data_IF_150370165693
#
_entry.id   IF_150370165693
#
_cell.length_a   1.000
_cell.length_b   1.000
_cell.length_c   1.000
_cell.angle_alpha   90.00
_cell.angle_beta   90.00
_cell.angle_gamma   90.00
#
_symmetry.space_group_name_H-M   'P 1'
#
loop_
_entity.id
_entity.type
_entity.pdbx_description
1 polymer ?
#
# COMPACT_ATOMS: atom_id res chain seq x y z
N UNK A 1 6.84 8.69 1.19
CA UNK A 1 8.18 8.12 1.78
C UNK A 1 8.26 7.97 3.11
N UNK A 2 9.37 7.17 3.69
CA UNK A 2 10.04 7.14 4.88
C UNK A 2 10.45 8.39 5.47
N UNK A 3 10.13 8.78 6.44
CA UNK A 3 10.89 9.59 7.25
C UNK A 3 12.84 9.40 7.78
N UNK A 4 13.68 10.25 7.64
CA UNK A 4 15.05 9.56 8.07
C UNK A 4 14.97 9.03 9.36
N UNK A 5 15.67 7.84 9.15
CA UNK A 5 16.72 7.24 10.30
C UNK A 5 16.82 7.84 11.45
N UNK A 6 16.47 7.10 12.78
CA UNK A 6 17.55 7.43 14.26
C UNK A 6 18.51 6.76 14.20
N UNK A 7 19.74 7.09 14.64
CA UNK A 7 20.55 6.61 14.90
C UNK A 7 20.35 5.00 15.76
N UNK A 8 21.07 3.89 14.64
CA UNK A 8 20.92 2.41 15.20
C UNK A 8 19.93 2.15 14.38
N UNK A 9 18.98 2.96 13.53
CA UNK A 9 17.43 2.20 13.21
C UNK A 9 17.62 2.23 11.67
N UNK A 10 16.65 0.77 11.01
CA UNK A 10 16.76 0.58 9.72
C UNK A 10 16.23 1.47 9.09
N UNK A 11 15.08 1.95 9.64
CA UNK A 11 14.11 3.72 8.83
C UNK A 11 13.42 4.14 9.95
N UNK A 12 13.34 5.64 9.56
CA UNK A 12 12.31 6.40 10.12
C UNK A 12 10.68 5.55 10.36
N UNK A 13 9.97 6.40 10.59
CA UNK A 13 8.40 6.86 10.70
C UNK A 13 8.26 5.83 8.77
N UNK A 14 7.75 5.02 9.04
CA UNK A 14 6.97 4.29 7.52
C UNK A 14 5.66 3.86 7.54
N UNK A 15 4.71 4.77 6.96
CA UNK A 15 3.62 5.00 7.23
C UNK A 15 2.82 4.52 5.09
N UNK A 16 1.49 4.15 5.23
CA UNK A 16 1.06 3.75 3.85
C UNK A 16 0.67 5.55 3.49
N UNK A 17 0.49 5.19 2.34
CA UNK A 17 -0.01 6.88 1.47
C UNK A 17 -1.39 6.69 0.83
N UNK A 18 -2.14 7.55 0.67
CA UNK A 18 -3.46 7.24 -0.33
C UNK A 18 -3.59 7.06 -1.48
N UNK A 19 -3.63 5.43 -1.78
CA UNK A 19 -3.60 4.57 -2.93
C UNK A 19 -4.25 5.35 -3.87
N UNK A 20 -5.40 5.83 -3.70
CA UNK A 20 -6.20 5.94 -5.08
C UNK A 20 -5.09 7.55 -5.90
N UNK A 21 -3.99 7.91 -5.45
CA UNK A 21 -2.87 9.00 -6.35
C UNK A 21 -2.46 7.90 -7.21
N UNK A 22 -2.52 6.50 -7.09
CA UNK A 22 -1.54 5.66 -8.01
C UNK A 22 -2.29 5.27 -9.02
N UNK A 23 -3.93 5.18 -8.89
CA UNK A 23 -5.02 4.69 -9.72
C UNK A 23 -4.55 4.99 -11.18
N UNK A 24 -3.79 6.32 -11.99
CA UNK A 24 -4.19 6.41 -13.42
C UNK A 24 -2.89 5.45 -13.65
N UNK A 25 -1.55 4.74 -12.86
CA UNK A 25 -0.56 4.23 -12.75
C UNK A 25 -0.59 2.93 -12.79
N UNK A 26 -1.60 2.30 -12.03
CA UNK A 26 -2.05 1.36 -11.83
C UNK A 26 -2.03 0.17 -12.24
N UNK A 27 -3.13 0.31 -13.82
CA UNK A 27 -3.12 -0.88 -14.95
C UNK A 27 -1.90 -0.62 -15.51
N UNK A 28 -1.17 0.00 -16.03
CA UNK A 28 0.25 0.00 -16.82
C UNK A 28 0.69 -1.08 -15.86
N UNK A 29 1.07 -0.91 -14.31
CA UNK A 29 2.09 -1.75 -13.43
C UNK A 29 1.75 -2.73 -14.02
N UNK A 30 0.43 -3.23 -13.38
CA UNK A 30 -0.68 -4.45 -13.19
C UNK A 30 0.33 -5.68 -14.51
N UNK A 31 0.21 -4.97 -16.19
CA UNK A 31 0.45 -5.40 -17.22
C UNK A 31 1.73 -5.59 -17.40
N UNK A 32 2.67 -4.81 -16.41
CA UNK A 32 4.14 -5.32 -16.48
C UNK A 32 4.50 -6.02 -15.17
N UNK A 33 3.06 -6.55 -14.59
CA UNK A 33 3.75 -7.91 -13.85
C UNK A 33 3.67 -7.89 -12.07
N UNK A 34 3.17 -6.21 -12.25
CA UNK A 34 2.77 -5.99 -10.40
C UNK A 34 1.51 -7.02 -9.88
N UNK A 35 1.65 -7.77 -8.88
CA UNK A 35 0.54 -8.70 -7.96
C UNK A 35 0.23 -8.31 -7.17
N UNK A 36 0.54 -7.29 -6.38
CA UNK A 36 0.36 -6.83 -5.03
C UNK A 36 0.62 -5.16 -4.81
N UNK A 37 -0.43 -4.54 -3.96
CA UNK A 37 0.07 -3.20 -3.77
C UNK A 37 -0.24 -3.03 -2.00
N UNK A 38 0.36 -1.99 -1.41
CA UNK A 38 0.05 -1.76 0.14
C UNK A 38 -0.20 -0.01 -0.08
N UNK A 39 -1.17 0.16 0.79
CA UNK A 39 -1.93 1.69 0.95
C UNK A 39 -2.78 1.70 1.76
N UNK A 40 -3.09 2.86 1.49
CA UNK A 40 -4.38 3.25 2.31
C UNK A 40 -5.67 4.16 1.92
N UNK A 41 -6.48 4.15 1.96
CA UNK A 41 -7.68 3.86 1.64
C UNK A 41 -8.12 2.98 0.55
N UNK A 42 -9.68 3.67 -0.36
CA UNK A 42 -9.97 2.46 -1.52
C UNK A 42 -8.98 2.43 -2.33
N UNK A 43 -9.39 1.99 -3.96
CA UNK A 43 -9.15 2.19 -5.20
C UNK A 43 -10.67 2.40 -5.70
N UNK A 44 -10.04 3.46 -7.10
CA UNK A 44 -11.02 3.50 -7.68
C UNK A 44 -12.08 2.21 -8.40
N UNK A 45 -12.95 2.14 -8.86
CA UNK A 45 -13.46 0.84 -9.43
C UNK A 45 -12.78 0.36 -10.82
N UNK A 46 -12.28 1.33 -11.80
CA UNK A 46 -11.71 1.00 -12.67
C UNK A 46 -10.45 -0.14 -12.48
N UNK A 47 -9.28 0.19 -11.20
CA UNK A 47 -8.67 -0.83 -10.83
C UNK A 47 -9.08 -1.74 -9.76
N UNK A 48 -10.34 -1.47 -9.08
CA UNK A 48 -10.82 -2.42 -8.42
C UNK A 48 -11.24 -3.93 -9.48
N UNK A 49 -11.79 -3.34 -10.47
CA UNK A 49 -11.65 -4.76 -11.67
C UNK A 49 -10.05 -5.00 -12.21
N UNK A 50 -9.53 -4.16 -12.42
CA UNK A 50 -8.23 -4.45 -13.09
C UNK A 50 -7.25 -5.23 -12.01
N UNK A 51 -7.60 -5.26 -10.68
CA UNK A 51 -6.99 -6.05 -10.04
C UNK A 51 -7.62 -7.37 -9.91
N UNK A 52 -8.75 -7.48 -10.28
CA UNK A 52 -9.30 -8.63 -10.37
C UNK A 52 -8.82 -9.75 -11.57
N UNK A 53 -9.18 -9.02 -12.54
CA UNK A 53 -8.59 -9.16 -13.95
C UNK A 53 -7.11 -9.91 -14.16
N UNK A 54 -5.78 -8.87 -13.50
CA UNK A 54 -4.81 -9.63 -13.17
C UNK A 54 -4.35 -10.43 -12.42
N UNK A 55 -5.12 -10.55 -11.74
CA UNK A 55 -5.04 -11.86 -10.39
C UNK A 55 -4.15 -11.02 -9.32
N UNK A 56 -4.04 -9.86 -8.82
CA UNK A 56 -3.38 -9.18 -7.99
C UNK A 56 -4.25 -8.53 -6.88
N UNK A 57 -3.61 -8.58 -5.51
CA UNK A 57 -4.07 -8.20 -4.57
C UNK A 57 -4.07 -7.00 -3.73
N UNK A 58 -4.67 -6.10 -3.28
CA UNK A 58 -4.68 -4.62 -2.51
C UNK A 58 -4.77 -4.86 -1.34
N UNK A 59 -3.74 -4.54 -0.95
CA UNK A 59 -3.49 -4.71 0.73
C UNK A 59 -3.73 -3.16 1.32
N UNK A 60 -4.61 -3.25 2.39
CA UNK A 60 -4.76 -2.03 3.38
C UNK A 60 -4.25 -1.59 4.73
N UNK A 61 -3.13 -0.97 4.48
CA UNK A 61 -2.38 -0.53 5.49
C UNK A 61 -3.10 0.65 6.13
N UNK A 62 -2.62 0.43 7.49
CA UNK A 62 -3.68 1.41 8.55
C UNK A 62 -2.95 3.13 8.69
N UNK A 63 -3.59 3.95 8.53
CA UNK A 63 -2.86 5.40 8.29
C UNK A 63 -2.75 5.91 9.04
N UNK A 64 -1.45 6.62 9.41
CA UNK A 64 -1.24 7.32 10.98
C UNK A 64 -0.45 6.47 11.63
N UNK A 65 -0.27 5.36 11.20
CA UNK A 65 0.93 4.19 12.44
C UNK A 65 2.39 4.15 12.11
N UNK A 66 2.66 5.11 11.29
CA UNK A 66 4.06 4.92 10.41
C UNK A 66 4.85 4.89 11.65
N UNK A 67 5.06 5.65 12.50
CA UNK A 67 6.17 4.71 13.29
C UNK A 67 5.90 3.23 14.17
N UNK A 68 4.73 3.04 14.39
CA UNK A 68 4.51 1.58 14.95
C UNK A 68 4.79 0.33 13.56
N UNK A 69 4.19 0.57 12.19
CA UNK A 69 4.70 -0.01 11.24
C UNK A 69 5.89 0.01 10.57
N UNK A 70 6.72 0.72 11.26
CA UNK A 70 8.21 0.83 10.88
C UNK A 70 9.02 0.05 11.54
N UNK A 71 8.19 -0.51 12.82
CA UNK A 71 8.98 -1.61 13.42
C UNK A 71 9.22 -2.80 12.43
N UNK A 72 8.16 -3.14 11.49
CA UNK A 72 8.29 -4.55 11.19
C UNK A 72 8.82 -4.43 9.35
N UNK A 73 10.01 -3.12 9.54
CA UNK A 73 10.47 -3.14 8.43
C UNK A 73 12.23 -3.39 9.23
N UNK A 74 12.68 -4.11 8.51
CA UNK A 74 14.11 -4.66 8.81
C UNK A 74 15.31 -4.52 8.25
N UNK A 75 14.90 -4.52 6.88
CA UNK A 75 15.86 -3.68 6.03
C UNK A 75 15.51 -2.83 4.77
N UNK A 76 16.12 -1.79 4.58
CA UNK A 76 15.81 -0.81 3.38
C UNK A 76 17.12 -0.50 2.87
N UNK A 77 16.75 -0.79 1.57
CA UNK A 77 18.15 -0.30 0.20
C UNK A 77 16.89 0.72 -0.93
N UNK A 78 17.87 1.96 -1.33
CA UNK A 78 17.22 2.65 -2.27
C UNK A 78 17.66 2.12 -3.53
N UNK A 79 16.94 1.84 -4.31
CA UNK A 79 17.17 1.10 -5.99
C UNK A 79 17.19 1.97 -6.89
N UNK A 80 16.41 3.28 -6.84
CA UNK A 80 16.68 3.83 -8.37
C UNK A 80 16.16 5.25 -7.58
N UNK A 81 16.36 6.46 -8.29
CA UNK A 81 15.94 7.69 -8.23
C UNK A 81 16.06 8.51 -6.68
N UNK A 82 17.99 8.30 -6.17
CA UNK A 82 18.22 8.68 -5.29
C UNK A 82 17.78 10.45 -4.98
N UNK A 83 17.94 11.04 -5.91
CA UNK A 83 17.91 12.43 -5.72
C UNK A 83 16.10 12.81 -5.47
N UNK A 84 15.22 12.04 -5.46
CA UNK A 84 13.81 12.10 -4.93
C UNK A 84 13.62 12.31 -3.53
N UNK A 85 14.81 11.91 -3.09
CA UNK A 85 15.16 11.79 -1.37
C UNK A 85 13.80 10.77 -0.78
N UNK A 86 12.79 10.98 -0.18
CA UNK A 86 11.74 10.53 0.20
C UNK A 86 11.05 9.70 -0.73
N UNK A 87 11.07 10.52 -2.28
CA UNK A 87 9.87 9.61 -2.66
C UNK A 87 10.64 8.62 -3.47
N UNK A 88 12.20 8.68 -3.65
CA UNK A 88 13.19 7.46 -4.37
C UNK A 88 12.51 6.17 -3.98
N UNK A 89 12.84 5.10 -4.65
CA UNK A 89 11.82 4.09 -5.28
C UNK A 89 13.11 2.79 -3.98
N UNK A 90 12.53 2.57 -3.19
CA UNK A 90 13.29 1.40 -2.24
C UNK A 90 12.57 0.17 -2.12
N UNK A 91 13.86 -1.00 -2.30
CA UNK A 91 13.85 -2.17 -1.75
C UNK A 91 13.46 -2.38 -0.21
N UNK A 92 12.41 -2.79 0.40
CA UNK A 92 12.35 -3.04 2.08
C UNK A 92 12.00 -4.55 2.15
N UNK A 93 12.38 -5.67 3.17
CA UNK A 93 12.23 -6.14 3.64
C UNK A 93 11.61 -6.26 4.81
N UNK A 94 9.83 -6.93 5.09
CA UNK A 94 9.26 -6.61 6.08
C UNK A 94 9.09 -8.04 6.56
N UNK A 95 8.71 -8.36 7.80
CA UNK A 95 8.60 -9.12 9.48
C UNK A 95 7.18 -8.95 9.91
N UNK A 96 6.04 -9.70 10.06
CA UNK A 96 5.22 -9.01 10.29
C UNK A 96 4.41 -8.14 10.17
N UNK A 97 4.59 -7.90 9.21
CA UNK A 97 3.65 -6.25 9.09
C UNK A 97 2.48 -6.57 8.57
N UNK A 98 1.81 -5.54 9.38
CA UNK A 98 0.10 -5.91 9.28
C UNK A 98 -0.47 -5.09 8.46
N UNK A 99 -1.43 -6.25 7.42
CA UNK A 99 -2.56 -5.78 6.23
C UNK A 99 -3.67 -6.26 6.54
N UNK A 100 -4.69 -5.74 5.77
CA UNK A 100 -6.04 -6.64 5.54
C UNK A 100 -6.57 -6.39 3.94
N UNK A 101 -6.64 -7.95 3.84
CA UNK A 101 -6.95 -7.95 2.05
C UNK A 101 -8.26 -7.31 1.80
N UNK A 102 -7.90 -5.51 1.12
CA UNK A 102 -9.27 -5.00 0.93
C UNK A 102 -9.52 -5.30 -0.61
N UNK A 103 -8.61 -5.45 -1.24
CA UNK A 103 -9.54 -6.32 -2.74
C UNK A 103 -8.61 -7.52 -3.45
N UNK A 104 -9.47 -8.75 -2.89
CA UNK A 104 -8.90 -9.56 -3.45
C UNK A 104 -9.28 -10.04 -4.97
N UNK A 105 -8.45 -11.36 -5.27
CA UNK A 105 -8.86 -11.77 -6.95
C UNK A 105 -10.29 -12.11 -7.41
N UNK A 106 -11.03 -11.77 -6.41
CA UNK A 106 -12.29 -12.96 -6.51
C UNK A 106 -13.20 -11.60 -6.99
N UNK A 107 -12.76 -10.33 -6.71
CA UNK A 107 -13.71 -8.90 -6.40
C UNK A 107 -14.28 -8.84 -5.55
N UNK A 108 -14.04 -9.09 -4.46
CA UNK A 108 -14.26 -8.61 -3.26
C UNK A 108 -13.36 -7.25 -2.88
N UNK A 109 -14.27 -6.39 -1.92
CA UNK A 109 -13.98 -5.52 -1.32
C UNK A 109 -14.11 -4.99 0.13
N UNK A 110 -13.09 -5.20 0.84
CA UNK A 110 -13.49 -5.03 2.30
C UNK A 110 -14.16 -3.86 3.09
N UNK A 111 -13.29 -2.48 2.30
CA UNK A 111 -14.00 -1.04 2.33
C UNK A 111 -15.38 -1.20 1.92
N UNK A 112 -16.22 -1.66 0.78
CA UNK A 112 -17.08 -1.46 0.13
C UNK A 112 -18.61 -2.39 1.19
N UNK A 113 -17.92 -3.52 1.46
CA UNK A 113 -18.82 -4.14 2.20
C UNK A 113 -19.00 -3.77 3.97
N UNK A 114 -17.79 -3.21 4.40
CA UNK A 114 -18.01 -2.21 5.48
C UNK A 114 -18.94 -1.21 5.54
N UNK A 115 -18.32 -0.43 4.64
CA UNK A 115 -20.13 0.92 4.60
C UNK A 115 -21.04 0.30 4.21
N UNK A 116 -21.26 -0.88 3.53
CA UNK A 116 -22.65 -1.00 3.33
C UNK A 116 -23.34 -2.06 4.73
N UNK A 117 -22.50 -2.25 5.41
CA UNK A 117 -23.21 -3.08 6.61
C UNK A 117 -22.80 -1.73 7.60
N UNK A 118 -22.62 -0.83 7.78
CA UNK A 118 -22.50 0.26 8.67
C UNK A 118 -22.96 1.71 8.49
N UNK A 119 -22.99 1.74 7.46
CA UNK A 119 -24.36 2.83 6.87
C UNK A 119 -25.54 3.06 7.33
N UNK A 120 -25.54 4.02 8.23
CA UNK A 120 -27.04 4.73 8.83
C UNK A 120 -27.89 5.21 8.17
N UNK A 121 -29.09 5.02 7.81
CA UNK A 121 -29.89 5.36 6.94
C UNK A 121 -29.77 7.12 7.70
N UNK A 122 -29.81 7.77 6.39
CA UNK A 122 -29.84 9.52 7.05
C UNK A 122 -31.66 9.84 7.08
#
# INVERSE_FOLDING_TARGET
GPTPPKPGQVVGSAGPTAAARMDPFTIPLLEAGLKGAIGKGGRGPEVAKALQEHRAVYFLAVGGAGALLSRHITAVEVVAYEELGTEAMRRMQLDGFPVVVCNDVHGGDALALGQAQWRRPG
#
